data_IF_482056652903
#
_entry.id   IF_482056652903
#
_cell.length_a   1.000
_cell.length_b   1.000
_cell.length_c   1.000
_cell.angle_alpha   90.00
_cell.angle_beta   90.00
_cell.angle_gamma   90.00
#
_symmetry.space_group_name_H-M   'P 1'
#
loop_
_entity.id
_entity.type
_entity.pdbx_description
1 polymer ?
#
# COMPACT_ATOMS: atom_id res chain seq x y z
N UNK A 1 42.57 18.57 -6.70
CA UNK A 1 42.09 18.16 -5.20
C UNK A 1 40.83 18.54 -5.17
N UNK A 2 39.27 18.28 -5.15
CA UNK A 2 38.82 17.77 -4.03
C UNK A 2 37.75 16.59 -4.39
N UNK A 3 37.90 15.40 -4.25
CA UNK A 3 37.24 14.13 -4.03
C UNK A 3 36.11 14.63 -3.76
N UNK A 4 34.86 14.45 -4.31
CA UNK A 4 33.45 14.65 -3.91
C UNK A 4 33.17 12.92 -3.54
N UNK A 5 32.71 12.88 -2.14
CA UNK A 5 32.51 12.00 -1.39
C UNK A 5 30.73 11.64 -1.50
N UNK A 6 30.94 10.89 -2.08
CA UNK A 6 28.85 10.66 -2.24
C UNK A 6 28.94 9.72 -0.90
N UNK A 7 27.94 10.29 -0.56
CA UNK A 7 27.67 9.38 0.72
C UNK A 7 26.72 8.13 0.68
N UNK A 8 27.23 7.30 0.50
CA UNK A 8 26.30 5.92 0.14
C UNK A 8 24.81 5.74 1.16
N UNK A 9 23.87 5.48 0.12
CA UNK A 9 22.77 5.37 0.45
C UNK A 9 22.83 3.64 1.88
N UNK A 10 22.26 4.09 2.74
CA UNK A 10 22.24 2.74 3.71
C UNK A 10 21.60 1.55 3.10
N UNK A 11 22.82 0.49 3.24
CA UNK A 11 21.44 -0.61 2.05
C UNK A 11 20.74 -1.45 3.34
N UNK A 12 19.88 -1.13 2.91
CA UNK A 12 18.49 -1.87 3.83
C UNK A 12 19.04 -3.30 4.12
N UNK A 13 19.91 -3.79 4.97
CA UNK A 13 19.90 -5.12 5.76
C UNK A 13 18.34 -5.60 5.82
N UNK A 14 18.17 -7.08 5.36
CA UNK A 14 16.86 -7.40 5.79
C UNK A 14 16.79 -7.73 7.42
N UNK A 15 15.80 -6.79 7.75
CA UNK A 15 15.40 -6.65 9.03
C UNK A 15 14.99 -8.27 10.03
N UNK A 16 16.00 -8.58 10.47
CA UNK A 16 15.80 -9.98 11.16
C UNK A 16 14.48 -10.06 11.53
N UNK A 17 13.75 -11.19 11.14
CA UNK A 17 12.61 -11.92 11.12
C UNK A 17 11.78 -11.63 12.94
N UNK A 18 12.82 -11.77 13.17
CA UNK A 18 12.60 -11.90 14.86
C UNK A 18 12.34 -10.73 15.56
N UNK A 19 12.66 -9.53 15.16
CA UNK A 19 12.50 -8.31 15.48
C UNK A 19 10.63 -8.10 15.08
N UNK A 20 10.49 -8.45 14.17
CA UNK A 20 9.10 -8.24 14.07
C UNK A 20 7.90 -8.92 14.66
N UNK A 21 8.69 -10.46 15.21
CA UNK A 21 8.26 -11.30 16.10
C UNK A 21 7.64 -10.49 17.50
N UNK A 22 8.66 -9.75 18.06
CA UNK A 22 8.37 -9.52 19.40
C UNK A 22 8.12 -7.65 19.55
N UNK A 23 8.15 -7.33 18.21
CA UNK A 23 7.31 -6.02 17.62
C UNK A 23 5.85 -5.72 18.87
N UNK A 24 6.00 -4.53 19.53
CA UNK A 24 4.65 -3.84 19.63
C UNK A 24 4.26 -2.96 18.95
N UNK A 25 5.02 -2.40 18.00
CA UNK A 25 4.20 -1.64 16.91
C UNK A 25 4.56 -2.43 15.25
N UNK A 26 3.64 -2.96 14.51
CA UNK A 26 4.28 -2.81 13.28
C UNK A 26 3.35 -1.74 12.20
N UNK A 27 4.16 -1.08 11.11
CA UNK A 27 3.64 -0.42 9.87
C UNK A 27 3.74 -0.85 8.93
N UNK A 28 2.80 -1.61 8.59
CA UNK A 28 2.57 -2.41 7.14
C UNK A 28 2.23 -1.78 6.03
N UNK A 29 3.54 -1.24 4.86
CA UNK A 29 3.31 -0.74 3.94
C UNK A 29 2.62 -1.70 2.93
N UNK A 30 1.90 -1.83 2.36
CA UNK A 30 1.60 -2.35 1.08
C UNK A 30 1.57 -1.67 -0.32
N UNK A 31 2.02 -2.06 -1.52
CA UNK A 31 1.86 -1.66 -2.78
C UNK A 31 0.79 -1.43 -3.46
N UNK A 32 0.74 -0.52 -4.81
CA UNK A 32 -0.49 -0.73 -5.60
C UNK A 32 -0.97 -1.91 -6.17
N UNK A 33 0.34 -2.92 -6.90
CA UNK A 33 0.50 -4.48 -7.07
C UNK A 33 0.00 -5.06 -6.50
N UNK A 34 0.27 -5.28 -5.19
CA UNK A 34 -0.37 -5.97 -4.00
C UNK A 34 -1.89 -6.00 -3.44
N UNK A 35 -2.60 -5.08 -4.23
CA UNK A 35 -3.82 -4.78 -3.97
C UNK A 35 -4.36 -4.68 -5.53
N UNK A 36 -4.22 -4.72 -6.34
CA UNK A 36 -5.11 -4.61 -7.55
C UNK A 36 -4.78 -6.06 -8.52
N UNK A 37 -6.00 -6.34 -9.09
CA UNK A 37 -6.25 -7.47 -10.26
C UNK A 37 -5.65 -6.80 -11.35
N UNK A 38 -5.33 -8.17 -11.71
CA UNK A 38 -4.65 -8.02 -13.42
C UNK A 38 -5.73 -7.63 -14.53
N UNK A 39 -7.10 -7.18 -14.29
CA UNK A 39 -7.96 -6.52 -15.08
C UNK A 39 -8.48 -5.30 -14.87
N UNK A 40 -7.31 -4.71 -13.76
CA UNK A 40 -7.44 -3.37 -13.10
C UNK A 40 -8.22 -3.70 -11.74
N UNK A 41 -8.25 -2.09 -11.37
CA UNK A 41 -9.23 -2.04 -10.15
C UNK A 41 -8.73 -2.82 -8.34
N UNK A 42 -9.79 -2.89 -7.96
CA UNK A 42 -9.19 -3.58 -6.78
C UNK A 42 -9.01 -4.96 -6.48
N UNK A 43 -8.35 -5.71 -6.12
CA UNK A 43 -8.06 -7.33 -5.79
C UNK A 43 -9.14 -7.00 -4.38
N UNK A 44 -10.47 -7.82 -4.43
CA UNK A 44 -11.05 -7.66 -3.27
C UNK A 44 -10.53 -9.23 -2.33
N UNK A 45 -10.05 -10.23 -3.14
CA UNK A 45 -9.30 -11.47 -2.29
C UNK A 45 -7.83 -11.17 -1.62
N UNK A 46 -7.00 -10.44 -2.09
CA UNK A 46 -5.72 -9.68 -1.60
C UNK A 46 -6.29 -8.83 -0.65
N UNK A 47 -7.63 -7.68 -0.72
CA UNK A 47 -7.54 -7.37 0.44
C UNK A 47 -8.04 -7.58 1.62
N UNK A 48 -9.05 -8.83 1.17
CA UNK A 48 -9.40 -9.49 2.14
C UNK A 48 -8.42 -10.61 3.57
N UNK A 49 -7.31 -11.38 2.27
CA UNK A 49 -6.48 -11.70 3.28
C UNK A 49 -5.59 -10.90 3.58
N UNK A 50 -5.11 -9.86 3.19
CA UNK A 50 -4.67 -8.76 4.07
C UNK A 50 -5.21 -8.36 5.59
N UNK A 51 -6.43 -8.30 5.28
CA UNK A 51 -7.16 -8.09 6.58
C UNK A 51 -7.35 -8.59 7.38
N UNK A 52 -7.40 -10.04 7.13
CA UNK A 52 -7.47 -11.51 8.14
C UNK A 52 -6.41 -11.29 8.75
N UNK A 53 -4.98 -11.04 7.85
CA UNK A 53 -3.47 -11.28 8.23
C UNK A 53 -3.46 -10.41 9.60
N UNK A 54 -3.49 -8.99 9.17
CA UNK A 54 -3.48 -7.94 9.93
C UNK A 54 -4.25 -7.89 11.54
N UNK A 55 -5.79 -8.25 11.17
CA UNK A 55 -6.54 -8.72 12.21
C UNK A 55 -5.69 -9.83 12.97
N UNK A 56 -5.13 -10.68 12.80
CA UNK A 56 -4.91 -12.44 13.17
C UNK A 56 -3.59 -11.04 14.15
N UNK A 57 -2.64 -10.60 13.82
CA UNK A 57 -1.51 -10.03 14.22
C UNK A 57 -2.13 -8.74 15.51
N UNK A 58 -3.01 -8.44 15.24
CA UNK A 58 -3.38 -6.71 16.21
C UNK A 58 -4.03 -7.59 17.52
N UNK A 59 -4.73 -8.86 16.82
CA UNK A 59 -5.64 -9.89 17.92
C UNK A 59 -4.89 -10.47 19.29
N UNK A 60 -3.51 -10.41 18.41
CA UNK A 60 -2.45 -11.35 19.67
C UNK A 60 -1.63 -9.88 20.07
N UNK A 61 -2.22 -8.63 20.22
CA UNK A 61 -1.74 -8.00 21.29
C UNK A 61 -0.38 -6.88 20.40
N UNK A 62 -0.24 -6.65 19.08
CA UNK A 62 0.68 -5.88 18.54
C UNK A 62 -0.41 -4.90 17.66
N UNK A 63 -0.02 -3.43 17.82
CA UNK A 63 -0.47 -2.51 17.20
C UNK A 63 0.07 -2.12 15.65
N UNK A 64 -1.27 -2.25 15.06
CA UNK A 64 -1.20 -2.60 13.28
C UNK A 64 -1.24 -0.71 12.77
N UNK A 65 -0.33 -0.27 12.20
CA UNK A 65 -0.79 0.86 11.35
C UNK A 65 -0.79 0.20 9.82
N UNK A 66 -1.79 0.35 9.40
CA UNK A 66 -1.71 0.16 7.20
C UNK A 66 -1.44 1.58 6.61
N UNK A 67 -0.71 1.60 5.96
CA UNK A 67 -0.36 1.78 5.13
C UNK A 67 -0.42 1.83 3.88
N UNK A 68 -1.13 1.98 2.84
CA UNK A 68 -1.73 1.32 1.77
C UNK A 68 -1.92 1.83 0.60
N UNK A 69 -1.40 1.68 -0.77
CA UNK A 69 -1.26 2.51 -1.80
C UNK A 69 -3.03 1.63 -2.69
N UNK A 70 -3.26 2.12 -4.07
CA UNK A 70 -3.89 2.10 -4.71
C UNK A 70 -5.46 2.50 -4.92
N UNK A 71 -5.24 3.95 -4.55
CA UNK A 71 -6.43 4.99 -4.74
C UNK A 71 -6.12 4.87 -6.25
N UNK A 72 -5.57 5.07 -6.45
CA UNK A 72 -5.77 5.97 -8.24
C UNK A 72 -6.24 4.71 -9.12
N UNK A 73 -5.37 3.29 -8.45
CA UNK A 73 -6.32 2.53 -9.26
C UNK A 73 -7.83 2.10 -9.36
N UNK A 74 -8.12 2.87 -7.82
CA UNK A 74 -9.66 2.00 -7.51
C UNK A 74 -10.01 3.09 -7.86
N UNK A 75 -9.65 4.29 -8.44
CA UNK A 75 -10.60 4.98 -9.27
C UNK A 75 -10.38 5.21 -10.80
N UNK A 76 -9.68 4.20 -11.55
CA UNK A 76 -9.68 4.33 -12.63
C UNK A 76 -11.22 3.42 -13.40
N UNK A 77 -11.26 2.87 -13.44
CA UNK A 77 -12.88 1.92 -13.48
C UNK A 77 -13.63 2.90 -13.46
N UNK A 78 -14.14 3.44 -12.46
CA UNK A 78 -15.11 4.24 -12.10
C UNK A 78 -15.23 5.12 -12.73
N UNK A 79 -13.83 6.00 -13.25
CA UNK A 79 -13.90 7.13 -14.19
C UNK A 79 -13.69 7.15 -15.73
N UNK A 80 -14.17 5.74 -16.45
CA UNK A 80 -14.02 5.10 -17.51
C UNK A 80 -12.22 5.51 -17.95
N UNK A 81 -11.23 5.36 -17.38
CA UNK A 81 -10.16 5.31 -17.47
C UNK A 81 -9.03 4.03 -17.74
N UNK A 82 -8.96 3.90 -18.76
CA UNK A 82 -8.63 2.52 -19.27
C UNK A 82 -6.91 2.09 -18.89
N UNK A 83 -6.24 3.16 -18.46
CA UNK A 83 -4.98 3.02 -18.07
C UNK A 83 -4.70 4.41 -16.87
N UNK A 84 -3.39 4.12 -16.70
CA UNK A 84 -2.76 5.62 -15.34
C UNK A 84 -2.62 6.49 -16.56
N UNK A 85 -3.36 7.67 -15.92
CA UNK A 85 -3.14 9.13 -16.34
C UNK A 85 -1.49 9.60 -16.05
N UNK A 86 -1.08 10.28 -16.84
CA UNK A 86 -0.01 11.13 -16.76
C UNK A 86 0.38 12.24 -16.16
N UNK A 87 -0.85 13.01 -16.49
CA UNK A 87 -1.25 14.05 -16.07
C UNK A 87 -1.37 14.06 -14.41
N UNK A 88 -0.84 15.14 -13.61
CA UNK A 88 -0.87 15.03 -12.17
C UNK A 88 -2.69 15.33 -11.50
N UNK A 89 -3.46 16.22 -12.55
CA UNK A 89 -4.48 17.00 -12.53
C UNK A 89 -5.44 15.30 -12.87
N UNK A 90 -5.95 14.81 -13.40
CA UNK A 90 -6.53 13.42 -13.92
C UNK A 90 -5.58 12.36 -12.62
N UNK A 91 -4.71 12.52 -12.33
CA UNK A 91 -4.10 11.28 -11.32
C UNK A 91 -4.72 11.71 -9.72
N UNK A 92 -4.59 13.02 -9.49
CA UNK A 92 -5.59 13.33 -8.84
C UNK A 92 -7.06 13.05 -8.36
N UNK A 93 -7.50 13.62 -9.76
CA UNK A 93 -9.02 12.99 -9.63
C UNK A 93 -9.39 11.59 -9.45
N UNK A 94 -9.02 10.36 -10.20
CA UNK A 94 -8.40 9.61 -9.79
C UNK A 94 -8.22 8.77 -8.22
N UNK A 95 -7.42 9.52 -7.91
CA UNK A 95 -7.50 9.36 -6.32
C UNK A 95 -7.92 9.74 -5.70
N UNK A 96 -8.73 10.43 -5.70
CA UNK A 96 -9.96 11.14 -5.11
C UNK A 96 -11.23 10.44 -5.14
N UNK A 97 -11.74 10.11 -6.40
CA UNK A 97 -13.11 8.51 -6.16
C UNK A 97 -12.11 7.58 -5.55
N UNK A 98 -11.26 7.03 -6.16
CA UNK A 98 -10.65 5.77 -5.44
C UNK A 98 -9.87 5.51 -3.74
N UNK A 99 -9.70 6.91 -3.53
CA UNK A 99 -9.78 6.43 -2.25
C UNK A 99 -10.54 6.28 -1.25
N UNK A 100 -12.16 7.08 -1.80
CA UNK A 100 -12.95 6.82 -1.14
C UNK A 100 -13.93 5.21 -1.01
N UNK A 101 -13.59 4.65 -2.42
CA UNK A 101 -13.84 3.28 -2.55
C UNK A 101 -12.63 2.26 -1.79
N UNK A 102 -11.29 2.32 -1.85
CA UNK A 102 -10.44 1.55 -1.14
C UNK A 102 -11.01 1.80 0.43
N UNK A 103 -10.94 3.00 1.06
CA UNK A 103 -12.03 2.84 2.54
C UNK A 103 -13.22 2.66 2.26
N UNK A 104 -13.66 2.19 2.03
CA UNK A 104 -15.70 1.70 1.78
C UNK A 104 -15.32 -0.07 1.88
N UNK A 105 -13.89 -0.53 1.25
CA UNK A 105 -13.30 -1.86 1.08
C UNK A 105 -13.18 -2.59 2.47
N UNK A 106 -11.83 -1.62 3.01
CA UNK A 106 -11.28 -2.20 4.17
C UNK A 106 -12.33 -2.31 5.60
N UNK A 107 -13.58 -1.64 5.43
CA UNK A 107 -14.42 -1.62 6.12
C UNK A 107 -15.86 -2.17 6.17
N UNK A 108 -15.50 -2.82 5.40
CA UNK A 108 -16.83 -4.13 5.03
C UNK A 108 -16.21 -5.19 5.61
#
# INVERSE_FOLDING_TARGET
MTSSTAAAVPQQRAADRGVLSGARRIVVKVGSSSLTSIKGGISEESLTALADALAAKRNSGTEIILVSSGAIAAGLAPLGLAKRPRDLATQQAAASVGQGLLMARYTQ
#
